data_IF_923524775224
#
_entry.id   IF_923524775224
#
_cell.length_a   1.000
_cell.length_b   1.000
_cell.length_c   1.000
_cell.angle_alpha   90.00
_cell.angle_beta   90.00
_cell.angle_gamma   90.00
#
_symmetry.space_group_name_H-M   'P 1'
#
loop_
_entity.id
_entity.type
_entity.pdbx_description
1 polymer ?
#
# COMPACT_ATOMS: atom_id res chain seq x y z
N UNK A 1 8.50 -16.46 -20.65
CA UNK A 1 10.47 -16.01 -20.18
C UNK A 1 10.35 -16.97 -18.39
N UNK A 2 11.47 -17.88 -18.29
CA UNK A 2 11.51 -18.25 -17.03
C UNK A 2 12.90 -17.58 -16.46
N UNK A 3 12.12 -17.46 -14.72
CA UNK A 3 13.51 -16.53 -14.35
C UNK A 3 14.24 -17.53 -13.95
N UNK A 4 15.79 -16.96 -14.40
CA UNK A 4 16.58 -17.84 -13.63
C UNK A 4 16.89 -18.21 -12.26
N UNK A 5 16.43 -17.01 -11.47
CA UNK A 5 16.86 -17.07 -10.28
C UNK A 5 15.44 -17.53 -9.38
N UNK A 6 14.45 -18.08 -9.53
CA UNK A 6 12.50 -18.41 -9.54
C UNK A 6 13.23 -20.06 -9.41
N UNK A 7 13.70 -20.60 -7.65
CA UNK A 7 13.38 -22.05 -7.44
C UNK A 7 13.01 -22.26 -6.33
N UNK A 8 11.96 -23.77 -6.89
CA UNK A 8 10.82 -24.06 -5.37
C UNK A 8 9.46 -23.07 -5.58
N UNK A 9 9.41 -21.46 -6.41
CA UNK A 9 8.34 -21.24 -6.38
C UNK A 9 7.06 -21.36 -7.67
N UNK A 10 5.93 -21.97 -6.74
CA UNK A 10 4.70 -21.90 -7.31
C UNK A 10 3.68 -21.02 -7.47
N UNK A 11 3.11 -20.96 -8.89
CA UNK A 11 2.76 -19.99 -9.64
C UNK A 11 1.28 -19.71 -8.51
N UNK A 12 1.02 -20.46 -7.61
CA UNK A 12 -0.35 -20.02 -6.64
C UNK A 12 0.51 -19.14 -5.50
N UNK A 13 2.09 -19.31 -5.34
CA UNK A 13 2.54 -18.00 -4.13
C UNK A 13 2.90 -17.33 -5.12
N UNK A 14 2.80 -17.24 -5.95
CA UNK A 14 3.24 -15.81 -6.73
C UNK A 14 2.03 -15.20 -6.74
N UNK A 15 0.94 -15.99 -7.42
CA UNK A 15 -0.56 -15.05 -7.50
C UNK A 15 -0.65 -14.72 -6.30
N UNK A 16 -0.47 -15.18 -4.67
CA UNK A 16 -1.35 -14.83 -3.19
C UNK A 16 -0.50 -13.46 -3.40
N UNK A 17 0.98 -13.19 -3.67
CA UNK A 17 1.65 -12.19 -4.06
C UNK A 17 1.35 -11.46 -4.12
N UNK A 18 1.45 -11.11 -5.58
CA UNK A 18 0.60 -10.79 -6.17
C UNK A 18 -0.83 -9.77 -6.29
N UNK A 19 -1.44 -10.62 -5.36
CA UNK A 19 -2.49 -10.42 -4.89
C UNK A 19 -2.27 -9.84 -3.55
N UNK A 20 -1.86 -9.58 -2.87
CA UNK A 20 -1.33 -8.92 -1.08
C UNK A 20 -0.42 -8.03 -1.40
N UNK A 21 0.66 -7.54 -2.69
CA UNK A 21 0.82 -6.24 -3.09
C UNK A 21 -0.33 -5.52 -3.71
N UNK A 22 -1.14 -5.88 -4.93
CA UNK A 22 -2.47 -4.88 -5.09
C UNK A 22 -3.19 -4.58 -3.99
N UNK A 23 -3.26 -5.40 -3.03
CA UNK A 23 -4.38 -4.81 -2.03
C UNK A 23 -3.67 -3.90 -0.89
N UNK A 24 -2.20 -4.45 -0.77
CA UNK A 24 -1.66 -3.04 0.19
C UNK A 24 -1.43 -1.66 -0.97
N UNK A 25 -1.49 -1.62 -2.09
CA UNK A 25 -1.23 -0.53 -3.05
C UNK A 25 -2.97 -0.08 -2.76
N UNK A 26 -3.81 -0.84 -3.00
CA UNK A 26 -4.98 -0.21 -3.20
C UNK A 26 -5.76 0.21 -1.77
N UNK A 27 -5.24 0.03 -0.29
CA UNK A 27 -5.52 0.33 1.16
C UNK A 27 -4.46 1.58 1.32
N UNK A 28 -3.41 1.56 0.71
CA UNK A 28 -2.44 2.79 0.47
C UNK A 28 -2.87 4.08 -0.33
N UNK A 29 -3.90 3.75 -1.38
CA UNK A 29 -4.08 5.16 -2.38
C UNK A 29 -5.79 5.44 -1.46
N UNK A 30 -6.27 4.34 -1.02
CA UNK A 30 -7.59 4.83 -0.05
C UNK A 30 -7.11 5.89 0.71
N UNK A 31 -5.88 5.19 2.13
CA UNK A 31 -5.74 6.18 2.76
C UNK A 31 -5.30 7.78 2.56
N UNK A 32 -4.15 7.62 1.29
CA UNK A 32 -3.73 8.83 0.76
C UNK A 32 -5.04 10.04 0.21
N UNK A 33 -6.08 9.17 -0.33
CA UNK A 33 -7.69 10.31 -0.66
C UNK A 33 -7.98 10.55 0.62
N UNK A 34 -8.32 9.58 1.42
CA UNK A 34 -9.02 10.34 3.11
C UNK A 34 -8.03 11.21 3.69
N UNK A 35 -6.35 11.38 3.65
CA UNK A 35 -5.72 12.53 4.02
C UNK A 35 -6.01 13.58 3.35
N UNK A 36 -5.84 13.91 1.77
CA UNK A 36 -6.27 14.84 0.97
C UNK A 36 -7.97 15.53 1.10
N UNK A 37 -8.36 14.41 1.39
CA UNK A 37 -10.16 14.67 1.71
C UNK A 37 -10.41 15.47 2.92
N UNK A 38 -9.89 15.21 4.01
CA UNK A 38 -9.22 16.04 5.29
C UNK A 38 -8.69 17.42 5.50
N UNK A 39 -7.79 16.81 4.51
CA UNK A 39 -6.75 18.43 4.50
C UNK A 39 -7.38 19.33 3.78
N UNK A 40 -8.68 19.49 3.13
CA UNK A 40 -9.52 20.51 2.87
C UNK A 40 -9.89 21.22 3.46
N UNK A 41 -9.71 21.62 4.42
CA UNK A 41 -9.96 23.22 4.89
C UNK A 41 -11.96 23.07 5.53
N UNK A 42 -12.98 21.98 5.55
CA UNK A 42 -13.77 22.38 5.66
C UNK A 42 -14.59 20.62 6.88
N UNK A 43 -13.64 20.09 7.57
CA UNK A 43 -13.81 19.50 8.34
C UNK A 43 -13.52 19.51 9.26
N UNK A 44 -13.16 19.77 10.83
CA UNK A 44 -13.15 20.26 11.98
C UNK A 44 -11.96 18.66 12.14
N UNK A 45 -11.32 18.66 11.49
CA UNK A 45 -10.01 17.40 11.87
C UNK A 45 -8.70 17.76 11.37
N UNK A 46 -8.41 18.69 11.22
CA UNK A 46 -6.75 19.41 11.02
C UNK A 46 -5.83 18.84 12.05
N UNK A 47 -4.70 17.85 11.46
CA UNK A 47 -4.10 17.07 12.21
C UNK A 47 -4.16 15.67 12.59
N UNK A 48 -5.39 14.88 11.88
CA UNK A 48 -4.70 13.42 11.06
C UNK A 48 -4.42 13.31 9.73
N UNK A 49 -4.03 14.32 9.23
CA UNK A 49 -3.73 14.32 7.76
C UNK A 49 -2.12 13.56 7.85
N UNK A 50 -1.28 14.10 9.01
CA UNK A 50 -0.30 13.74 9.40
C UNK A 50 -0.43 11.89 9.47
N UNK A 51 -1.28 11.91 10.47
CA UNK A 51 -1.48 10.54 10.86
C UNK A 51 -1.43 9.13 9.30
N UNK A 52 -2.57 10.05 8.71
CA UNK A 52 -2.79 9.11 7.08
C UNK A 52 -1.73 8.97 6.38
N UNK A 53 -1.03 9.69 5.93
CA UNK A 53 0.09 9.78 5.50
C UNK A 53 1.16 9.01 6.38
N UNK A 54 1.89 9.21 7.25
CA UNK A 54 2.56 8.25 7.67
C UNK A 54 1.96 6.73 7.95
N UNK A 55 0.41 6.76 8.08
CA UNK A 55 0.11 5.00 7.94
C UNK A 55 0.42 4.74 6.36
N UNK A 56 0.44 5.58 5.29
CA UNK A 56 0.09 5.05 4.15
C UNK A 56 2.08 5.04 3.85
N UNK A 57 2.93 5.91 4.25
CA UNK A 57 4.10 5.53 3.73
C UNK A 57 4.59 3.72 4.89
N UNK A 58 4.30 3.42 5.75
CA UNK A 58 4.64 2.69 6.01
C UNK A 58 4.33 1.24 5.49
N UNK A 59 3.19 1.51 4.91
CA UNK A 59 2.23 0.62 3.74
C UNK A 59 3.09 0.46 2.59
N UNK A 60 3.81 1.70 2.09
CA UNK A 60 4.07 1.55 0.88
C UNK A 60 5.71 0.74 1.29
N UNK A 61 6.27 1.18 2.33
CA UNK A 61 7.69 0.46 2.00
C UNK A 61 7.83 -0.71 2.73
N UNK A 62 6.59 -1.16 3.44
CA UNK A 62 6.63 -3.32 3.75
C UNK A 62 6.23 -3.92 2.08
N UNK A 63 5.99 -2.63 0.86
CA UNK A 63 5.76 -3.66 -0.36
C UNK A 63 7.32 -3.37 -0.77
N UNK A 64 7.75 -2.76 -0.86
CA UNK A 64 9.19 -2.27 -1.20
C UNK A 64 10.01 -3.70 -0.61
N UNK A 65 10.01 -4.29 0.49
CA UNK A 65 11.10 -5.40 1.00
C UNK A 65 10.30 -6.52 0.73
N UNK A 66 9.36 -7.31 -0.56
CA UNK A 66 8.76 -8.19 -0.46
C UNK A 66 8.90 -8.99 -1.72
#
# INVERSE_FOLDING_TARGET
MSSQICQNYSTQVEAIINLLANLHLRASHTYLSLGFYFDHEDVALKGMDHFFCEVAEKKHEGTDIS
#
